data_IF_180853955873
#
_entry.id   IF_180853955873
#
_cell.length_a   1.000
_cell.length_b   1.000
_cell.length_c   1.000
_cell.angle_alpha   90.00
_cell.angle_beta   90.00
_cell.angle_gamma   90.00
#
_symmetry.space_group_name_H-M   'P 1'
#
loop_
_entity.id
_entity.type
_entity.pdbx_description
1 polymer ?
#
# COMPACT_ATOMS: atom_id res chain seq x y z
N UNK A 1 -16.35 2.19 26.85
CA UNK A 1 -15.74 0.77 25.58
C UNK A 1 -14.67 0.66 25.76
N UNK A 2 -14.29 -0.72 26.42
CA UNK A 2 -11.97 -0.93 25.89
C UNK A 2 -12.29 -0.91 24.72
N UNK A 3 -11.56 -0.30 24.14
CA UNK A 3 -10.41 -0.14 22.71
C UNK A 3 -10.39 -1.37 22.52
N UNK A 4 -11.13 -1.75 21.96
CA UNK A 4 -10.88 -3.04 20.85
C UNK A 4 -9.15 -3.17 20.98
N UNK A 5 -8.86 -4.44 21.16
CA UNK A 5 -7.39 -4.49 21.18
C UNK A 5 -7.01 -5.81 19.82
N UNK A 6 -5.97 -5.52 19.24
CA UNK A 6 -5.67 -6.68 18.78
C UNK A 6 -5.74 -8.14 19.20
N UNK A 7 -6.22 -9.16 18.36
CA UNK A 7 -6.05 -10.35 19.84
C UNK A 7 -4.36 -10.83 19.50
N UNK A 8 -3.93 -11.28 20.84
CA UNK A 8 -2.98 -11.58 21.54
C UNK A 8 -2.40 -13.09 20.45
N UNK A 9 -3.39 -13.67 20.03
CA UNK A 9 -2.85 -15.05 19.44
C UNK A 9 -2.53 -14.30 17.55
N UNK A 10 -2.39 -13.07 17.71
CA UNK A 10 -1.89 -12.52 16.57
C UNK A 10 -0.57 -12.15 16.96
N UNK A 11 -0.98 -10.87 17.16
CA UNK A 11 0.73 -9.37 17.59
C UNK A 11 1.41 -10.50 18.77
N UNK A 12 1.60 -11.72 19.26
CA UNK A 12 2.52 -11.81 20.05
C UNK A 12 3.30 -12.66 19.17
N UNK A 13 2.94 -13.85 18.34
CA UNK A 13 3.86 -14.14 17.36
C UNK A 13 4.81 -13.58 16.67
N UNK A 14 3.43 -12.35 15.82
CA UNK A 14 4.17 -11.62 14.88
C UNK A 14 5.35 -11.00 15.48
N UNK A 15 5.33 -10.59 16.82
CA UNK A 15 6.17 -9.56 17.30
C UNK A 15 7.27 -10.09 17.65
N UNK A 16 7.24 -11.39 17.95
CA UNK A 16 8.25 -12.27 18.35
C UNK A 16 9.23 -12.73 16.92
N UNK A 17 8.24 -12.62 15.85
CA UNK A 17 9.05 -13.35 14.48
C UNK A 17 9.91 -12.25 13.91
N UNK A 18 9.67 -10.95 14.40
CA UNK A 18 10.38 -9.75 14.06
C UNK A 18 11.10 -9.60 15.03
N UNK A 19 11.06 -9.92 16.09
CA UNK A 19 12.45 -10.05 16.52
C UNK A 19 13.56 -11.00 16.56
N UNK A 20 13.23 -11.84 16.66
CA UNK A 20 13.86 -13.17 16.20
C UNK A 20 14.58 -12.71 14.59
N UNK A 21 14.19 -11.66 13.62
CA UNK A 21 15.28 -11.33 12.92
C UNK A 21 15.04 -10.00 13.15
N UNK A 22 16.02 -9.60 14.19
CA UNK A 22 16.10 -8.24 14.55
C UNK A 22 17.54 -7.56 13.54
N UNK A 23 18.43 -8.90 13.37
CA UNK A 23 19.64 -8.24 13.01
C UNK A 23 20.05 -7.96 11.55
N UNK A 24 18.69 -8.67 11.05
CA UNK A 24 18.62 -8.79 9.43
C UNK A 24 18.26 -7.90 9.10
N UNK A 25 17.86 -6.86 9.83
CA UNK A 25 16.76 -5.49 9.42
C UNK A 25 17.53 -3.99 10.14
N UNK A 26 18.28 -4.01 10.42
CA UNK A 26 19.20 -3.05 11.33
C UNK A 26 19.62 -2.44 9.96
N UNK A 27 20.30 -2.55 8.99
CA UNK A 27 20.65 -1.63 7.71
C UNK A 27 19.13 -1.68 6.24
N UNK A 28 18.30 -1.65 6.88
CA UNK A 28 16.89 -2.00 6.72
C UNK A 28 16.45 -0.23 6.39
N UNK A 29 16.17 0.80 5.12
CA UNK A 29 15.55 1.81 4.98
C UNK A 29 13.91 1.51 4.92
N UNK A 30 13.33 2.94 5.83
CA UNK A 30 13.35 3.09 7.49
C UNK A 30 13.35 1.60 7.63
N UNK A 31 14.08 2.02 9.37
CA UNK A 31 14.62 0.53 9.77
C UNK A 31 13.86 0.71 11.65
N UNK A 32 13.30 2.10 11.88
CA UNK A 32 12.79 2.64 13.19
C UNK A 32 12.19 1.70 14.25
N UNK A 33 11.48 0.84 13.59
CA UNK A 33 10.63 -0.86 14.50
C UNK A 33 11.37 -1.69 14.63
N UNK A 34 12.88 -1.56 14.12
CA UNK A 34 13.92 -2.49 14.92
C UNK A 34 14.02 -2.31 15.85
N UNK A 35 14.49 -0.93 16.37
CA UNK A 35 14.54 -0.25 18.02
C UNK A 35 12.91 -0.68 19.12
N UNK A 36 11.85 -0.08 17.95
CA UNK A 36 10.80 -0.18 19.04
C UNK A 36 9.18 -0.20 18.22
N UNK A 37 9.15 -2.13 17.98
CA UNK A 37 8.07 -2.56 17.79
C UNK A 37 6.77 -2.22 17.99
N UNK A 38 6.65 -1.60 18.84
CA UNK A 38 4.87 -1.32 19.45
C UNK A 38 5.21 0.16 19.22
N UNK A 39 5.94 1.15 18.22
CA UNK A 39 5.15 2.13 17.28
C UNK A 39 4.75 1.50 16.60
N UNK A 40 4.68 0.82 15.89
CA UNK A 40 3.95 0.02 15.01
C UNK A 40 2.40 0.11 14.91
N UNK A 41 2.07 -0.64 16.45
CA UNK A 41 0.46 -0.56 17.26
C UNK A 41 0.19 0.86 17.10
N UNK A 42 -0.49 1.37 16.86
CA UNK A 42 -1.84 2.77 16.76
C UNK A 42 -3.18 2.56 16.35
N UNK A 43 -3.78 3.57 16.43
CA UNK A 43 -5.40 3.42 16.00
C UNK A 43 -5.82 4.35 14.65
N UNK A 44 -6.64 3.75 14.07
CA UNK A 44 -7.05 4.49 12.80
C UNK A 44 -8.84 4.58 12.86
N UNK A 45 -9.29 5.60 12.18
CA UNK A 45 -10.77 5.66 11.75
C UNK A 45 -10.85 6.16 10.54
N UNK A 46 -11.11 4.34 9.88
CA UNK A 46 -11.13 4.16 8.48
C UNK A 46 -12.71 4.94 8.30
N UNK A 47 -12.61 5.77 6.92
CA UNK A 47 -13.63 6.63 6.88
C UNK A 47 -14.14 5.95 5.07
N UNK A 48 -13.32 5.85 4.20
CA UNK A 48 -14.43 5.17 2.94
C UNK A 48 -13.16 4.18 2.31
N UNK A 49 -14.05 3.58 1.68
CA UNK A 49 -13.29 2.38 1.15
C UNK A 49 -13.27 2.95 -0.80
N UNK A 50 -13.15 3.40 -1.58
CA UNK A 50 -13.21 3.39 -2.64
C UNK A 50 -12.23 2.48 -3.80
N UNK A 51 -13.67 2.13 -4.78
CA UNK A 51 -13.17 0.67 -5.88
C UNK A 51 -12.62 1.69 -7.57
N UNK A 52 -12.18 1.47 -8.49
CA UNK A 52 -12.57 1.79 -9.55
C UNK A 52 -10.65 1.65 -10.22
N UNK A 53 -10.67 2.28 -11.65
CA UNK A 53 -9.35 2.57 -11.78
C UNK A 53 -8.56 3.95 -10.77
N UNK A 54 -7.39 3.68 -11.23
CA UNK A 54 -6.51 4.20 -11.01
C UNK A 54 -7.11 6.24 -10.82
N UNK A 55 -7.27 6.10 -12.15
CA UNK A 55 -8.01 7.78 -12.47
C UNK A 55 -9.07 8.11 -11.52
N UNK A 56 -10.14 6.99 -11.56
CA UNK A 56 -11.33 7.41 -10.83
C UNK A 56 -11.19 7.31 -9.49
N UNK A 57 -10.29 6.81 -9.08
CA UNK A 57 -10.15 6.73 -7.24
C UNK A 57 -9.02 8.79 -7.15
N UNK A 58 -8.22 8.77 -8.24
CA UNK A 58 -7.94 10.02 -8.16
C UNK A 58 -9.09 11.13 -8.16
N UNK A 59 -9.74 11.01 -9.05
CA UNK A 59 -11.34 12.24 -9.52
C UNK A 59 -12.07 12.13 -8.30
N UNK A 60 -12.66 11.15 -7.74
CA UNK A 60 -13.18 10.99 -6.56
C UNK A 60 -12.63 10.87 -5.65
N UNK A 61 -11.55 10.53 -5.17
CA UNK A 61 -10.97 10.87 -3.72
C UNK A 61 -10.05 12.20 -3.45
N UNK A 62 -8.84 11.17 -4.07
CA UNK A 62 -7.61 12.03 -3.86
C UNK A 62 -7.54 13.70 -4.06
N UNK A 63 -7.99 14.04 -5.26
CA UNK A 63 -7.98 15.17 -6.23
C UNK A 63 -9.12 16.20 -5.40
N UNK A 64 -10.13 15.90 -4.86
CA UNK A 64 -11.02 16.80 -4.17
C UNK A 64 -10.25 16.66 -2.26
N UNK A 65 -9.86 15.75 -2.11
CA UNK A 65 -8.80 16.20 -0.83
C UNK A 65 -7.47 17.71 -0.87
N UNK A 66 -7.02 16.93 -1.86
CA UNK A 66 -5.66 18.12 -2.39
C UNK A 66 -6.34 19.25 -2.65
N UNK A 67 -7.62 19.96 -3.38
CA UNK A 67 -8.10 20.67 -3.66
C UNK A 67 -8.45 21.96 -2.09
N UNK A 68 -9.16 20.57 -1.37
CA UNK A 68 -9.45 21.62 0.35
C UNK A 68 -8.35 21.52 1.09
N UNK A 69 -6.90 20.98 0.36
CA UNK A 69 -5.54 21.42 1.55
C UNK A 69 -5.44 22.92 2.32
N UNK A 70 -5.10 22.95 3.37
CA UNK A 70 -5.10 24.20 3.98
C UNK A 70 -3.57 24.56 4.14
N UNK A 71 -2.70 23.82 4.42
CA UNK A 71 -1.43 23.90 5.08
C UNK A 71 -0.30 22.94 4.36
N UNK A 72 -0.75 21.55 4.26
CA UNK A 72 0.23 20.59 3.54
C UNK A 72 -0.36 19.72 2.79
N UNK A 73 0.28 19.05 1.43
CA UNK A 73 -0.37 17.90 0.87
C UNK A 73 0.90 16.68 0.84
N UNK A 74 1.11 15.58 0.87
CA UNK A 74 2.09 14.82 0.55
C UNK A 74 1.24 14.02 -0.64
N UNK A 75 1.89 13.82 -1.48
CA UNK A 75 1.51 12.87 -2.08
C UNK A 75 2.64 12.34 -2.62
N UNK A 76 2.42 10.82 -2.71
CA UNK A 76 3.68 9.53 -2.52
C UNK A 76 3.10 8.32 -3.27
N UNK A 77 3.89 8.18 -4.49
CA UNK A 77 3.66 6.99 -5.54
C UNK A 77 4.36 6.15 -5.70
N UNK A 78 4.63 4.74 -6.68
CA UNK A 78 5.36 4.13 -7.11
C UNK A 78 6.26 4.75 -8.18
N UNK A 79 4.84 4.83 -9.48
CA UNK A 79 5.24 5.23 -10.45
C UNK A 79 4.38 6.53 -10.78
N UNK A 80 5.57 7.30 -11.75
CA UNK A 80 4.86 8.89 -12.17
C UNK A 80 5.38 8.82 -13.37
N UNK A 81 3.97 8.49 -14.25
CA UNK A 81 4.15 8.45 -16.64
C UNK A 81 2.98 9.43 -16.88
N UNK A 82 3.27 9.71 -18.34
CA UNK A 82 2.39 10.94 -18.76
C UNK A 82 0.87 10.11 -18.83
N UNK A 83 -0.21 9.98 -18.57
CA UNK A 83 -1.61 9.26 -18.17
C UNK A 83 -2.46 10.90 -18.08
N UNK A 84 -3.88 10.25 -17.64
CA UNK A 84 -5.01 10.68 -17.13
C UNK A 84 -4.90 11.51 -16.14
N UNK A 85 -4.42 10.40 -15.24
CA UNK A 85 -3.95 10.61 -13.80
C UNK A 85 -2.97 11.72 -13.77
N UNK A 86 -2.28 12.00 -14.17
CA UNK A 86 -1.35 13.09 -14.29
C UNK A 86 -1.75 14.42 -14.79
N UNK A 87 -2.55 14.17 -15.86
CA UNK A 87 -3.26 15.22 -16.36
C UNK A 87 -4.32 16.34 -15.29
N UNK A 88 -5.22 15.23 -14.80
CA UNK A 88 -6.11 15.77 -13.42
C UNK A 88 -5.33 16.22 -12.52
N UNK A 89 -4.01 15.63 -11.86
CA UNK A 89 -3.03 16.12 -11.15
C UNK A 89 -2.96 17.82 -11.29
N UNK A 90 -2.23 17.98 -13.06
CA UNK A 90 -1.93 19.37 -12.84
C UNK A 90 -2.92 20.33 -12.88
N UNK A 91 -4.53 20.09 -13.53
CA UNK A 91 -5.36 20.63 -13.43
C UNK A 91 -5.88 21.00 -12.23
N UNK A 92 -5.77 20.27 -11.41
CA UNK A 92 -6.02 20.27 -9.95
C UNK A 92 -5.22 20.97 -9.29
N UNK A 93 -3.70 21.22 -9.80
CA UNK A 93 -2.78 21.83 -9.00
C UNK A 93 -2.90 23.78 -9.61
N UNK A 94 -3.35 23.33 -10.38
CA UNK A 94 -4.05 25.00 -11.33
C UNK A 94 -5.04 25.37 -10.65
N UNK A 95 -6.09 24.49 -10.63
CA UNK A 95 -7.28 25.00 -9.58
C UNK A 95 -6.78 25.61 -8.20
N UNK A 96 -6.13 25.05 -7.67
CA UNK A 96 -5.83 25.45 -6.66
C UNK A 96 -4.99 26.30 -6.58
N UNK A 97 -4.06 26.85 -7.30
CA UNK A 97 -3.35 27.78 -7.28
C UNK A 97 -4.42 28.98 -7.58
N UNK A 98 -4.95 28.87 -8.38
CA UNK A 98 -6.62 29.78 -8.81
C UNK A 98 -7.03 30.70 -7.93
N UNK A 99 -8.00 29.39 -7.05
CA UNK A 99 -8.42 29.47 -5.88
C UNK A 99 -7.68 30.31 -4.87
N UNK A 100 -6.96 30.16 -4.50
CA UNK A 100 -5.89 30.89 -3.08
C UNK A 100 -5.28 32.46 -3.98
N UNK A 101 -5.02 32.46 -5.11
CA UNK A 101 -4.83 33.82 -5.62
C UNK A 101 -5.83 34.68 -5.84
N UNK A 102 -7.13 34.37 -6.16
CA UNK A 102 -8.43 35.00 -6.11
C UNK A 102 -9.11 35.19 -4.20
N UNK A 103 -8.40 34.07 -3.51
CA UNK A 103 -8.84 33.95 -1.77
C UNK A 103 -7.94 35.33 -1.78
N UNK A 104 -7.37 35.14 -2.28
CA UNK A 104 -6.11 36.28 -1.77
C UNK A 104 -5.30 35.58 -0.21
N UNK A 105 -5.27 34.26 -0.44
CA UNK A 105 -4.26 33.16 0.81
C UNK A 105 -2.68 33.98 1.16
N UNK A 106 -2.41 34.43 2.32
CA UNK A 106 -1.25 34.26 2.69
C UNK A 106 -0.63 33.64 3.06
N UNK A 107 -1.32 32.58 3.83
CA UNK A 107 -0.44 31.29 4.27
C UNK A 107 0.00 30.47 3.69
N UNK A 108 1.59 29.98 3.31
CA UNK A 108 2.58 29.11 2.71
C UNK A 108 0.68 27.54 2.53
N UNK A 109 1.11 27.16 1.52
CA UNK A 109 0.83 25.45 1.25
C UNK A 109 1.81 24.56 0.80
N UNK A 110 2.20 23.74 1.36
CA UNK A 110 3.63 22.82 0.89
C UNK A 110 2.81 21.17 0.32
N UNK A 111 3.59 21.56 -0.65
CA UNK A 111 3.13 20.23 -1.77
C UNK A 111 4.43 19.48 -1.76
N UNK A 112 4.60 18.26 -1.13
CA UNK A 112 5.54 16.99 -1.72
C UNK A 112 4.87 15.90 -2.71
N UNK A 113 5.92 16.02 -4.11
CA UNK A 113 5.44 14.74 -4.93
C UNK A 113 6.23 13.97 -4.98
N UNK A 114 6.17 12.66 -4.24
CA UNK A 114 6.93 11.80 -4.19
C UNK A 114 6.93 10.59 -5.20
N UNK A 115 7.69 10.04 -5.71
CA UNK A 115 7.86 8.71 -6.61
C UNK A 115 9.31 7.93 -6.87
N UNK A 116 9.31 7.04 -7.37
CA UNK A 116 10.36 5.57 -7.06
C UNK A 116 10.72 5.93 -8.80
N UNK A 117 9.84 5.66 -9.64
CA UNK A 117 9.68 5.22 -10.70
C UNK A 117 9.12 6.58 -11.78
N UNK A 118 9.92 7.03 -13.01
CA UNK A 118 9.37 7.29 -13.95
C UNK A 118 9.60 6.63 -15.29
N UNK A 119 10.34 5.47 -15.37
CA UNK A 119 11.22 4.83 -16.90
C UNK A 119 12.19 4.34 -16.27
N UNK A 120 12.50 3.70 -17.79
CA UNK A 120 13.83 2.85 -17.21
C UNK A 120 15.33 3.75 -17.63
N UNK A 121 15.06 4.89 -18.66
CA UNK A 121 16.11 5.67 -18.42
C UNK A 121 16.63 6.87 -16.91
N UNK A 122 15.26 7.38 -15.91
CA UNK A 122 15.84 7.42 -14.77
C UNK A 122 16.27 6.46 -13.64
N UNK A 123 16.05 5.18 -14.08
CA UNK A 123 16.60 4.00 -12.93
C UNK A 123 17.76 4.37 -13.22
N UNK A 124 18.54 3.97 -14.71
CA UNK A 124 19.59 3.66 -15.31
C UNK A 124 20.80 4.58 -14.43
N UNK A 125 20.28 5.99 -14.52
CA UNK A 125 21.34 6.84 -14.07
C UNK A 125 20.77 7.67 -12.76
N UNK A 126 20.05 6.85 -11.74
CA UNK A 126 19.38 7.49 -10.65
C UNK A 126 20.51 7.31 -9.48
N UNK A 127 20.71 8.30 -8.58
CA UNK A 127 21.61 8.43 -6.87
C UNK A 127 21.01 6.87 -6.71
N UNK A 128 22.07 5.83 -6.30
CA UNK A 128 21.79 4.92 -5.26
C UNK A 128 21.63 5.82 -3.76
N UNK A 129 21.56 7.15 -3.53
CA UNK A 129 21.40 7.49 -2.31
C UNK A 129 20.17 7.65 -1.91
N UNK A 130 20.16 7.07 0.10
CA UNK A 130 18.61 7.27 0.78
C UNK A 130 18.25 8.51 0.62
N UNK A 131 18.60 9.54 0.59
CA UNK A 131 17.85 10.91 -0.16
C UNK A 131 17.81 11.12 -1.60
N UNK A 132 17.33 10.66 -2.40
CA UNK A 132 17.16 10.43 -3.52
C UNK A 132 17.66 11.78 -4.38
N UNK A 133 16.93 12.05 -5.17
CA UNK A 133 17.09 13.27 -6.50
C UNK A 133 15.59 14.20 -6.16
N UNK A 134 16.20 15.40 -5.57
CA UNK A 134 15.32 16.28 -5.85
C UNK A 134 15.28 17.05 -7.01
N UNK A 135 13.85 17.40 -7.41
CA UNK A 135 13.87 17.77 -9.16
C UNK A 135 13.86 19.72 -8.86
N UNK A 136 14.70 20.47 -9.87
CA UNK A 136 14.94 21.39 -9.25
C UNK A 136 13.62 22.17 -9.95
N UNK A 137 13.15 23.32 -9.68
CA UNK A 137 11.91 23.73 -10.57
C UNK A 137 11.68 23.77 -11.62
N UNK A 138 12.92 24.41 -12.83
CA UNK A 138 12.77 24.21 -13.86
C UNK A 138 12.62 22.58 -14.88
N UNK A 139 12.22 21.69 -13.96
CA UNK A 139 11.72 20.65 -14.79
C UNK A 139 11.00 20.19 -14.16
N UNK A 140 10.12 21.37 -13.24
CA UNK A 140 8.65 20.83 -13.28
C UNK A 140 7.68 20.37 -14.45
N UNK A 141 7.82 21.24 -15.02
CA UNK A 141 6.77 21.07 -16.51
C UNK A 141 7.16 19.91 -17.32
N UNK A 142 8.56 19.43 -17.25
CA UNK A 142 8.86 18.08 -18.22
C UNK A 142 8.27 16.70 -17.53
N UNK A 143 7.81 17.35 -15.87
CA UNK A 143 6.98 16.17 -15.73
C UNK A 143 5.49 16.07 -15.31
N UNK A 144 5.30 16.88 -16.16
CA UNK A 144 3.60 17.04 -16.30
C UNK A 144 3.02 18.39 -15.33
N UNK A 145 3.99 18.70 -14.23
CA UNK A 145 3.67 19.22 -13.69
C UNK A 145 3.64 21.27 -13.77
N UNK A 146 2.73 22.32 -13.03
CA UNK A 146 3.00 23.54 -13.41
C UNK A 146 3.94 24.17 -12.76
N UNK A 147 4.25 25.24 -13.40
CA UNK A 147 5.33 26.49 -13.89
C UNK A 147 5.68 26.88 -12.00
N UNK A 148 6.68 26.97 -11.94
CA UNK A 148 6.99 27.79 -10.49
C UNK A 148 6.75 28.90 -10.09
N UNK A 149 6.09 29.94 -11.07
CA UNK A 149 6.00 31.10 -10.89
C UNK A 149 4.63 31.52 -10.60
N UNK A 150 3.53 30.29 -11.60
CA UNK A 150 2.25 29.80 -11.32
C UNK A 150 1.82 29.38 -9.66
N UNK A 151 2.72 28.56 -9.29
CA UNK A 151 2.63 27.87 -7.68
C UNK A 151 3.09 29.18 -7.10
N UNK A 152 3.94 30.02 -6.71
CA UNK A 152 4.61 30.52 -6.22
C UNK A 152 3.74 31.99 -6.33
N UNK A 153 3.25 32.24 -7.12
CA UNK A 153 2.22 33.69 -6.63
C UNK A 153 0.85 32.96 -5.92
N UNK A 154 0.47 31.97 -5.83
CA UNK A 154 -0.44 31.51 -5.04
C UNK A 154 -0.23 30.81 -3.57
N UNK A 155 1.34 31.35 -3.15
CA UNK A 155 1.51 30.87 -1.88
C UNK A 155 1.72 29.10 -2.00
N UNK A 156 1.88 28.18 -3.07
CA UNK A 156 2.27 26.83 -3.11
C UNK A 156 3.21 26.77 -3.00
N UNK A 157 4.06 26.42 -1.82
CA UNK A 157 5.57 25.51 -2.14
C UNK A 157 5.51 24.26 -2.43
N UNK A 158 5.79 23.86 -3.56
CA UNK A 158 5.64 22.55 -4.24
C UNK A 158 7.29 21.84 -4.55
N UNK A 159 7.55 20.67 -3.82
CA UNK A 159 8.93 19.94 -3.75
C UNK A 159 8.51 18.54 -4.79
N UNK A 160 9.00 18.03 -5.18
CA UNK A 160 9.32 16.96 -6.10
C UNK A 160 10.40 16.16 -5.75
N UNK A 161 10.29 14.99 -5.82
CA UNK A 161 11.45 13.88 -5.13
C UNK A 161 11.15 12.67 -5.56
N UNK A 162 12.22 12.08 -6.61
CA UNK A 162 12.22 10.53 -6.48
C UNK A 162 13.24 9.87 -5.90
N UNK A 163 12.81 8.77 -5.26
CA UNK A 163 13.72 7.51 -4.93
C UNK A 163 13.93 6.29 -5.40
N UNK A 164 14.92 5.92 -5.54
CA UNK A 164 15.35 4.68 -6.56
C UNK A 164 16.38 4.17 -6.12
N UNK A 165 16.63 3.18 -5.70
CA UNK A 165 17.94 2.10 -5.00
C UNK A 165 18.22 1.58 -6.08
N UNK A 166 19.58 1.23 -6.84
CA UNK A 166 20.20 1.08 -7.65
C UNK A 166 20.77 -0.49 -7.35
N UNK A 167 20.81 -1.38 -8.35
CA UNK A 167 20.32 -1.60 -9.67
C UNK A 167 18.65 -1.87 -9.63
N UNK A 168 17.96 -1.81 -8.75
CA UNK A 168 16.45 -2.37 -8.49
C UNK A 168 15.65 -2.61 -7.35
N UNK A 169 15.78 -1.88 -6.67
CA UNK A 169 14.87 -1.36 -6.11
C UNK A 169 14.11 -0.02 -5.65
N UNK A 170 12.97 0.03 -5.47
CA UNK A 170 11.76 0.72 -5.97
C UNK A 170 10.94 1.42 -4.33
N UNK A 171 10.51 2.28 -3.81
CA UNK A 171 10.14 2.61 -2.76
C UNK A 171 8.57 2.29 -3.18
N UNK A 172 7.63 1.59 -2.94
CA UNK A 172 6.31 0.92 -3.31
C UNK A 172 5.32 1.50 -2.55
N UNK A 173 5.33 2.63 -1.41
CA UNK A 173 4.71 3.12 -1.04
C UNK A 173 3.48 3.93 -1.51
N UNK A 174 2.07 4.01 -1.88
CA UNK A 174 1.51 5.08 -1.95
C UNK A 174 0.67 5.59 -0.83
N UNK A 175 0.84 6.87 -1.13
CA UNK A 175 -0.48 7.48 0.11
C UNK A 175 -0.73 9.38 -0.28
N UNK A 176 -1.72 9.68 0.05
CA UNK A 176 -1.94 11.00 0.22
C UNK A 176 -2.05 11.48 1.28
N UNK A 177 -1.17 12.21 2.51
CA UNK A 177 -1.71 13.37 3.34
C UNK A 177 -2.06 14.52 3.14
N UNK A 178 -3.08 14.92 3.76
CA UNK A 178 -3.67 16.53 3.46
C UNK A 178 -3.88 16.57 5.45
N UNK A 179 -3.29 18.10 5.46
CA UNK A 179 -3.25 18.52 6.68
C UNK A 179 -2.10 18.22 7.96
N UNK A 180 -1.60 16.79 7.54
CA UNK A 180 -1.44 16.15 8.44
C UNK A 180 -2.58 15.67 9.41
N UNK A 181 -3.68 15.48 8.75
CA UNK A 181 -5.14 14.76 9.60
C UNK A 181 -5.96 13.72 9.08
N UNK A 182 -5.58 13.88 7.80
CA UNK A 182 -6.43 13.24 6.80
C UNK A 182 -5.23 12.47 5.75
N UNK A 183 -5.86 11.72 5.70
CA UNK A 183 -4.76 9.93 4.55
C UNK A 183 -5.53 9.21 3.54
N UNK A 184 -5.07 8.75 2.61
CA UNK A 184 -5.68 8.03 1.72
C UNK A 184 -4.67 7.59 1.45
N UNK A 185 -4.62 5.85 1.36
CA UNK A 185 -3.64 5.03 1.23
C UNK A 185 -4.38 3.63 -0.16
N UNK A 186 -3.61 4.25 -1.70
CA UNK A 186 -4.24 3.70 -2.92
C UNK A 186 -3.64 2.35 -2.95
N UNK A 187 -4.12 1.67 -3.93
CA UNK A 187 -2.98 0.61 -4.60
C UNK A 187 -2.39 1.36 -5.64
N UNK A 188 -3.67 1.97 -6.53
CA UNK A 188 -2.79 2.58 -7.79
C UNK A 188 -1.99 3.82 -7.98
N UNK A 189 -1.11 3.74 -8.97
CA UNK A 189 -0.22 4.43 -9.42
C UNK A 189 -0.39 5.56 -10.12
N UNK A 190 0.17 7.30 -10.27
CA UNK A 190 0.11 7.94 -11.15
C UNK A 190 0.12 7.68 -12.75
N UNK A 191 -0.81 6.78 -12.98
CA UNK A 191 -0.30 6.03 -14.99
C UNK A 191 -1.29 5.71 -15.79
N UNK A 192 -1.50 5.35 -16.50
CA UNK A 192 -2.52 5.32 -17.18
C UNK A 192 -3.02 3.75 -17.85
N UNK A 193 -2.61 2.94 -16.67
CA UNK A 193 -3.61 1.29 -16.55
C UNK A 193 -4.85 1.80 -15.94
N UNK A 194 -5.69 1.15 -16.06
CA UNK A 194 -7.10 0.85 -16.30
C UNK A 194 -7.23 -0.57 -15.60
N UNK A 195 -6.44 -0.87 -14.03
CA UNK A 195 -6.65 -2.06 -13.44
C UNK A 195 -7.73 -1.61 -12.35
N UNK A 196 -8.05 -2.73 -12.19
CA UNK A 196 -9.61 -2.44 -10.82
C UNK A 196 -8.03 -2.11 -9.42
N UNK A 197 -8.40 -0.98 -8.86
CA UNK A 197 -7.88 -0.69 -7.73
C UNK A 197 -8.79 -0.39 -6.31
N UNK A 198 -8.35 -0.08 -5.01
CA UNK A 198 -8.40 0.59 -3.92
C UNK A 198 -7.64 1.55 -3.43
N UNK A 199 -8.85 2.08 -2.92
CA UNK A 199 -7.94 3.27 -2.06
C UNK A 199 -8.88 3.29 -0.49
N UNK A 200 -8.26 3.45 0.69
CA UNK A 200 -8.71 3.24 1.82
C UNK A 200 -8.54 4.85 2.24
N UNK A 201 -9.45 5.99 2.73
CA UNK A 201 -9.41 6.86 3.57
C UNK A 201 -9.56 6.62 5.16
N UNK A 202 -8.56 7.00 5.51
CA UNK A 202 -8.24 7.27 7.41
C UNK A 202 -7.60 8.37 7.81
N UNK A 203 -8.12 8.65 8.97
CA UNK A 203 -8.24 9.42 10.54
C UNK A 203 -7.60 9.18 11.60
N UNK A 204 -7.30 9.56 12.55
CA UNK A 204 -6.32 9.15 13.82
C UNK A 204 -5.15 9.21 13.93
N UNK A 205 -4.76 8.10 14.79
CA UNK A 205 -3.36 8.00 14.99
C UNK A 205 -2.31 7.57 13.83
N UNK A 206 -2.66 6.65 13.02
CA UNK A 206 -2.33 6.03 11.61
C UNK A 206 -1.67 7.19 10.83
N UNK A 207 -2.41 8.46 11.09
CA UNK A 207 -1.91 9.48 9.91
C UNK A 207 -0.26 10.25 10.70
N UNK A 208 -0.31 9.98 11.99
CA UNK A 208 1.39 10.61 12.55
C UNK A 208 2.25 9.32 12.20
N UNK A 209 1.73 8.19 12.56
CA UNK A 209 3.04 7.00 11.74
C UNK A 209 2.83 7.36 9.93
N UNK A 210 2.27 7.61 9.42
CA UNK A 210 2.48 8.15 7.90
C UNK A 210 2.92 9.13 7.74
N UNK A 211 3.10 10.41 8.75
CA UNK A 211 3.90 11.62 8.23
C UNK A 211 4.99 11.41 9.23
N UNK A 212 5.43 10.73 10.06
CA UNK A 212 7.04 10.39 10.37
C UNK A 212 7.14 9.18 9.24
N UNK A 213 6.60 8.04 8.70
CA UNK A 213 7.84 7.12 7.45
C UNK A 213 7.92 8.69 6.65
N UNK A 214 7.07 9.47 6.35
CA UNK A 214 7.10 10.38 5.23
C UNK A 214 8.18 11.34 5.47
N UNK A 215 8.18 11.85 6.86
CA UNK A 215 9.47 12.56 6.83
C UNK A 215 11.14 11.92 7.46
N UNK A 216 10.92 10.46 6.93
CA UNK A 216 11.48 9.64 7.65
C UNK A 216 12.48 9.12 6.20
N UNK A 217 11.49 9.30 4.93
CA UNK A 217 11.68 8.82 3.76
C UNK A 217 11.76 10.01 2.57
N UNK A 218 10.94 10.57 2.78
CA UNK A 218 11.44 11.07 1.73
C UNK A 218 10.93 12.82 2.32
N UNK A 219 11.11 13.56 3.13
CA UNK A 219 11.20 14.59 3.72
C UNK A 219 12.07 15.31 3.44
N UNK A 220 12.66 16.70 3.80
CA UNK A 220 14.26 17.41 3.25
C UNK A 220 15.31 17.16 4.78
N UNK A 221 16.16 16.57 4.32
CA UNK A 221 17.18 16.48 5.06
C UNK A 221 17.28 17.82 5.70
N UNK A 222 16.86 17.71 7.16
CA UNK A 222 17.40 19.01 8.27
C UNK A 222 18.37 19.73 8.04
N UNK A 223 18.97 20.30 7.24
CA UNK A 223 19.88 21.17 8.28
C UNK A 223 19.16 21.91 8.98
N UNK A 224 19.39 22.06 10.35
CA UNK A 224 19.08 22.03 11.13
C UNK A 224 18.29 23.96 10.92
N UNK A 225 16.78 24.04 11.32
CA UNK A 225 16.23 24.75 11.46
C UNK A 225 15.02 24.89 12.73
N UNK A 226 15.13 25.72 13.46
CA UNK A 226 14.44 25.77 15.19
C UNK A 226 13.28 25.34 14.72
N UNK A 227 12.45 24.62 15.80
CA UNK A 227 11.34 24.20 16.27
C UNK A 227 10.17 25.74 15.90
N UNK A 228 9.39 25.88 15.43
CA UNK A 228 8.77 26.31 16.10
C UNK A 228 7.15 25.60 16.50
N UNK A 229 6.51 25.75 17.36
CA UNK A 229 4.96 25.75 18.48
C UNK A 229 3.70 25.45 17.33
N UNK A 230 3.25 24.63 17.39
CA UNK A 230 1.61 24.55 17.38
C UNK A 230 0.88 25.11 17.83
N UNK A 231 -0.44 25.68 17.16
CA UNK A 231 -1.25 26.61 17.28
C UNK A 231 -2.47 25.65 16.78
N UNK A 232 -3.86 25.36 18.02
CA UNK A 232 -4.60 25.04 17.60
C UNK A 232 -5.75 25.84 17.12
N UNK A 233 -6.82 25.54 15.63
CA UNK A 233 -7.42 26.59 15.42
C UNK A 233 -8.55 25.33 15.02
N UNK A 234 -9.81 25.02 15.45
CA UNK A 234 -11.14 24.55 15.18
C UNK A 234 -11.39 24.81 14.06
N UNK A 235 -12.07 23.93 13.02
CA UNK A 235 -12.45 23.87 12.06
C UNK A 235 -14.28 23.44 12.13
N UNK A 236 -14.26 24.76 11.55
CA UNK A 236 -15.80 25.15 10.94
C UNK A 236 -16.18 24.13 9.93
N UNK A 237 -17.44 23.28 9.73
CA UNK A 237 -17.66 22.70 8.46
C UNK A 237 -18.49 22.69 7.61
N UNK A 238 -18.22 22.83 6.26
CA UNK A 238 -19.24 23.28 5.16
C UNK A 238 -18.68 22.22 4.56
N UNK A 239 -20.40 22.12 3.67
CA UNK A 239 -20.99 20.97 3.79
C UNK A 239 -20.93 19.92 2.45
N UNK A 240 -21.49 18.35 2.91
CA UNK A 240 -21.32 17.51 1.72
C UNK A 240 -21.79 17.74 0.27
N UNK A 241 -21.11 17.59 -0.53
CA UNK A 241 -21.88 17.36 -1.96
C UNK A 241 -22.64 15.96 -1.68
N UNK A 242 -24.14 15.75 -1.43
CA UNK A 242 -24.76 14.55 -1.89
C UNK A 242 -24.39 13.92 -2.98
N UNK A 243 -23.62 13.69 -3.87
CA UNK A 243 -24.17 13.18 -4.87
C UNK A 243 -25.07 12.10 -4.95
N UNK A 244 -26.27 12.44 -5.63
CA UNK A 244 -27.88 11.77 -5.65
C UNK A 244 -26.98 10.39 -6.02
N UNK A 245 -27.19 9.61 -5.79
CA UNK A 245 -27.47 7.82 -6.25
C UNK A 245 -28.67 8.19 -7.58
N UNK A 246 -28.38 8.10 -8.64
CA UNK A 246 -29.17 7.57 -9.36
C UNK A 246 -29.06 6.58 -9.50
N UNK A 247 -29.82 5.08 -9.64
CA UNK A 247 -30.14 3.88 -9.96
C UNK A 247 -29.61 3.75 -11.15
N UNK A 248 -28.26 4.04 -11.49
CA UNK A 248 -27.70 2.69 -12.71
C UNK A 248 -26.86 2.16 -12.64
N UNK A 249 -26.62 1.01 -13.38
CA UNK A 249 -26.50 -0.45 -13.64
C UNK A 249 -24.82 -0.46 -12.97
N UNK A 250 -24.89 -1.01 -12.38
CA UNK A 250 -23.21 -2.07 -11.70
C UNK A 250 -22.40 -1.54 -12.26
N UNK A 251 -21.43 0.31 -11.86
CA UNK A 251 -20.57 0.14 -12.45
C UNK A 251 -19.65 -0.38 -11.38
N UNK A 252 -18.29 -0.59 -11.64
CA UNK A 252 -17.12 -1.25 -11.28
C UNK A 252 -16.12 -0.49 -10.39
N UNK A 253 -16.90 1.03 -10.53
CA UNK A 253 -16.40 1.92 -9.83
C UNK A 253 -17.34 2.34 -8.72
N UNK A 254 -17.16 1.70 -7.70
CA UNK A 254 -18.15 2.37 -5.83
C UNK A 254 -17.19 2.82 -5.17
N UNK A 255 -18.11 3.19 -4.11
CA UNK A 255 -17.57 3.50 -3.00
C UNK A 255 -18.48 3.31 -1.28
N UNK A 256 -18.10 3.36 -0.35
CA UNK A 256 -18.39 2.64 0.86
C UNK A 256 -18.15 3.52 1.74
N UNK A 257 -18.73 3.73 2.77
CA UNK A 257 -18.41 4.74 3.83
C UNK A 257 -18.26 3.37 5.14
N UNK A 258 -17.06 3.45 5.90
CA UNK A 258 -17.15 2.90 6.81
C UNK A 258 -17.84 3.44 8.15
N UNK A 259 -19.46 2.65 9.07
CA UNK A 259 -19.42 3.01 10.01
C UNK A 259 -18.59 3.52 11.08
N UNK A 260 -19.37 4.85 12.09
CA UNK A 260 -18.71 5.48 12.51
C UNK A 260 -18.72 5.03 14.03
N UNK A 261 -17.55 3.85 14.17
CA UNK A 261 -17.51 3.40 15.85
C UNK A 261 -16.61 3.72 16.55
N UNK A 262 -15.98 4.93 16.41
CA UNK A 262 -14.97 5.27 17.13
C UNK A 262 -13.30 4.86 16.31
N UNK A 263 -12.34 5.20 17.10
CA UNK A 263 -10.64 4.37 16.70
C UNK A 263 -10.75 2.85 16.69
N UNK A 264 -10.38 2.04 15.79
CA UNK A 264 -9.90 0.97 15.81
C UNK A 264 -8.79 0.86 15.69
N UNK A 265 -8.30 -0.49 16.34
CA UNK A 265 -6.54 -0.86 15.89
C UNK A 265 -5.97 -1.04 14.99
N UNK A 266 -5.01 -0.81 14.37
CA UNK A 266 -4.64 -0.45 14.06
C UNK A 266 -3.07 -0.62 13.59
N UNK A 267 -2.35 -1.45 12.83
CA UNK A 267 -1.14 -2.22 12.44
C UNK A 267 -0.42 -1.32 11.52
N UNK A 268 0.71 -0.17 11.79
CA UNK A 268 1.17 -0.02 10.49
C UNK A 268 2.40 -0.50 9.84
N UNK A 269 2.36 -1.17 8.41
CA UNK A 269 2.97 -2.13 7.99
C UNK A 269 3.88 -1.82 7.55
N UNK A 270 5.18 -0.73 7.32
CA UNK A 270 5.99 -0.65 6.56
C UNK A 270 6.54 -1.84 5.78
N UNK A 271 6.88 -1.72 4.36
CA UNK A 271 7.91 -2.24 3.81
C UNK A 271 9.03 -1.69 3.39
N UNK A 272 10.37 -2.24 3.94
CA UNK A 272 11.83 -1.51 4.30
C UNK A 272 12.14 -1.71 3.15
N UNK A 273 13.02 -0.94 2.19
CA UNK A 273 14.09 -1.30 1.46
C UNK A 273 15.04 -1.37 1.62
N UNK A 274 15.31 -2.77 1.44
CA UNK A 274 17.17 -3.95 2.15
C UNK A 274 17.58 -4.18 0.63
N UNK A 275 19.17 -4.58 1.02
CA UNK A 275 19.86 -5.10 -0.10
C UNK A 275 19.61 -6.63 -0.32
N UNK A 276 19.06 -7.26 -0.84
CA UNK A 276 19.40 -8.63 -0.75
C UNK A 276 21.10 -9.71 -0.92
N UNK A 277 21.49 -9.29 0.52
CA UNK A 277 22.78 -9.87 0.17
C UNK A 277 23.02 -11.20 -0.04
N UNK A 278 22.28 -11.46 -0.58
CA UNK A 278 22.42 -13.34 -1.80
C UNK A 278 21.84 -12.82 -2.63
N UNK A 279 21.95 -11.56 -3.59
CA UNK A 279 21.37 -11.36 -4.60
C UNK A 279 22.22 -12.37 -5.85
N UNK A 280 21.52 -12.82 -6.65
CA UNK A 280 22.17 -13.66 -7.70
C UNK A 280 21.30 -13.27 -8.98
N UNK A 281 22.11 -13.31 -10.20
CA UNK A 281 21.51 -12.98 -11.36
C UNK A 281 20.46 -14.23 -11.70
N UNK A 282 20.56 -15.42 -10.92
CA UNK A 282 20.27 -16.45 -11.24
C UNK A 282 19.16 -16.97 -10.22
N UNK A 283 18.17 -16.21 -10.51
CA UNK A 283 16.98 -16.52 -9.12
C UNK A 283 16.68 -17.92 -8.43
N UNK A 284 17.09 -18.80 -9.77
CA UNK A 284 16.69 -20.05 -9.27
C UNK A 284 17.67 -20.97 -8.14
N UNK A 285 18.93 -20.39 -7.90
CA UNK A 285 20.02 -20.43 -7.05
C UNK A 285 19.73 -19.43 -5.77
N UNK A 286 19.01 -18.46 -5.55
CA UNK A 286 19.28 -18.10 -4.61
C UNK A 286 17.96 -18.26 -3.61
N UNK A 287 17.93 -19.00 -2.82
CA UNK A 287 16.93 -19.21 -1.99
C UNK A 287 17.41 -18.64 -0.80
N UNK A 288 17.12 -17.02 -1.03
CA UNK A 288 16.50 -15.98 0.33
C UNK A 288 15.41 -16.47 0.71
N UNK A 289 15.28 -16.56 2.25
CA UNK A 289 14.27 -16.54 2.89
C UNK A 289 13.76 -14.94 2.59
N UNK A 290 12.22 -14.62 3.23
CA UNK A 290 11.66 -13.66 2.40
C UNK A 290 12.81 -12.42 3.75
N UNK A 291 12.85 -11.42 3.04
CA UNK A 291 13.12 -9.99 4.34
C UNK A 291 12.28 -10.01 5.30
N UNK A 292 12.75 -10.09 6.25
CA UNK A 292 11.51 -9.96 7.87
C UNK A 292 11.53 -8.72 7.89
N UNK A 293 10.06 -7.78 7.02
CA UNK A 293 9.52 -6.53 7.05
C UNK A 293 8.32 -6.61 8.08
N UNK A 294 8.20 -5.73 8.73
CA UNK A 294 6.53 -5.67 9.20
C UNK A 294 5.73 -6.43 8.66
N UNK A 295 5.67 -6.18 7.11
CA UNK A 295 4.62 -6.48 6.25
C UNK A 295 4.25 -7.92 6.21
N UNK A 296 5.71 -8.78 5.90
CA UNK A 296 6.10 -9.72 5.95
C UNK A 296 5.69 -10.88 6.77
N UNK A 297 6.32 -10.03 8.07
CA UNK A 297 6.10 -10.84 8.84
C UNK A 297 4.71 -10.75 9.40
N UNK A 298 3.76 -9.78 9.42
CA UNK A 298 2.15 -9.83 9.23
C UNK A 298 1.68 -10.83 8.48
N UNK A 299 1.75 -10.93 7.21
CA UNK A 299 1.23 -11.52 6.35
C UNK A 299 1.40 -13.17 6.41
N UNK A 300 2.87 -13.89 6.96
CA UNK A 300 3.24 -14.61 7.43
C UNK A 300 2.38 -15.41 8.08
N UNK A 301 2.45 -14.67 9.57
CA UNK A 301 1.65 -14.80 11.00
C UNK A 301 0.01 -14.60 10.56
N UNK A 302 -0.26 -14.07 9.88
CA UNK A 302 -1.75 -14.50 9.16
C UNK A 302 -1.95 -15.98 8.53
N UNK A 303 -1.25 -15.90 7.77
CA UNK A 303 -1.45 -17.10 6.86
C UNK A 303 -1.56 -18.24 7.92
N UNK A 304 -0.29 -18.20 8.61
CA UNK A 304 -0.08 -19.26 10.20
C UNK A 304 -1.63 -19.22 11.43
N UNK A 305 -1.78 -17.95 11.46
CA UNK A 305 -3.08 -18.24 12.12
C UNK A 305 -3.97 -18.28 11.51
N UNK A 306 -4.34 -18.24 9.97
CA UNK A 306 -6.04 -18.30 9.31
C UNK A 306 -6.34 -19.68 9.72
N UNK A 307 -7.57 -19.34 10.51
CA UNK A 307 -8.32 -20.96 11.30
C UNK A 307 -9.79 -21.25 10.16
N UNK A 308 -9.99 -20.57 9.28
CA UNK A 308 -11.55 -21.06 8.18
C UNK A 308 -11.22 -20.39 6.99
N UNK A 309 -10.84 -19.01 6.46
CA UNK A 309 -10.88 -19.04 5.42
C UNK A 309 -9.67 -17.82 4.44
N UNK A 310 -8.87 -17.71 3.97
CA UNK A 310 -7.81 -16.41 3.36
C UNK A 310 -8.63 -16.50 2.09
N UNK A 311 -8.95 -15.08 1.66
CA UNK A 311 -9.39 -14.29 0.56
C UNK A 311 -7.90 -13.22 0.14
N UNK A 312 -7.21 -14.05 -1.14
CA UNK A 312 -6.70 -12.70 -1.87
C UNK A 312 -7.23 -12.23 -3.27
N UNK A 313 -6.87 -10.74 -3.15
CA UNK A 313 -7.26 -9.87 -4.35
C UNK A 313 -5.76 -9.84 -4.53
N UNK A 314 -5.22 -10.34 -5.65
CA UNK A 314 -3.65 -9.27 -5.86
C UNK A 314 -3.51 -9.55 -7.55
N UNK A 315 -2.43 -8.39 -8.18
CA UNK A 315 -2.30 -8.65 -9.55
C UNK A 315 -1.53 -9.85 -9.92
N UNK A 316 -0.58 -10.22 -9.15
CA UNK A 316 0.20 -11.50 -9.36
C UNK A 316 0.49 -12.29 -8.01
N UNK A 317 1.01 -13.47 -8.67
CA UNK A 317 0.93 -14.81 -7.40
C UNK A 317 2.63 -15.50 -7.89
N UNK A 318 3.11 -14.88 -7.71
CA UNK A 318 4.81 -15.64 -8.01
C UNK A 318 5.67 -15.00 -6.49
N UNK A 319 5.44 -14.86 -5.53
CA UNK A 319 5.83 -14.69 -4.25
C UNK A 319 5.88 -16.58 -3.70
N UNK A 320 6.92 -17.12 -3.81
CA UNK A 320 6.97 -18.51 -3.25
C UNK A 320 6.78 -18.69 -1.45
N UNK A 321 6.98 -17.98 -0.56
CA UNK A 321 6.46 -18.01 1.08
C UNK A 321 5.02 -17.66 1.01
N UNK A 322 4.56 -16.80 0.21
CA UNK A 322 3.37 -16.57 0.34
C UNK A 322 2.64 -17.91 -0.49
N UNK A 323 2.77 -18.61 -1.16
CA UNK A 323 2.54 -19.89 -1.77
C UNK A 323 2.62 -21.13 -0.45
N UNK A 324 3.97 -21.16 0.02
CA UNK A 324 4.26 -22.01 1.14
C UNK A 324 3.07 -21.78 2.33
N UNK A 325 3.13 -20.66 2.34
CA UNK A 325 2.16 -20.17 3.64
C UNK A 325 0.29 -20.34 3.12
N UNK A 326 0.38 -20.67 1.75
CA UNK A 326 -1.23 -20.85 1.42
C UNK A 326 -1.26 -22.54 1.30
N UNK A 327 -0.16 -23.09 1.01
CA UNK A 327 -0.34 -24.27 1.28
C UNK A 327 -0.48 -25.45 2.35
N UNK A 328 0.04 -24.43 3.37
CA UNK A 328 0.36 -24.89 5.18
C UNK A 328 -0.80 -24.55 5.04
N UNK A 329 -1.87 -23.20 4.96
CA UNK A 329 -2.80 -23.10 5.50
C UNK A 329 -4.28 -23.80 5.11
N UNK A 330 -3.86 -24.53 3.41
CA UNK A 330 -4.75 -25.45 3.05
C UNK A 330 -4.87 -27.37 3.58
N UNK A 331 -3.38 -27.24 3.68
CA UNK A 331 -3.24 -28.39 4.90
C UNK A 331 -3.95 -28.32 6.03
N UNK A 332 -3.86 -27.54 6.72
CA UNK A 332 -4.64 -27.24 7.87
C UNK A 332 -6.35 -27.31 8.13
N UNK A 333 -6.97 -27.10 6.43
CA UNK A 333 -8.51 -27.20 6.10
C UNK A 333 -9.04 -25.87 5.79
N UNK A 334 -8.08 -24.80 5.90
CA UNK A 334 -8.67 -23.65 5.65
C UNK A 334 -8.97 -23.31 4.16
N UNK A 335 -10.05 -23.02 3.99
CA UNK A 335 -10.20 -22.41 2.93
C UNK A 335 -9.42 -21.40 2.21
N UNK A 336 -9.18 -21.36 0.87
CA UNK A 336 -8.41 -20.32 -0.08
C UNK A 336 -8.98 -19.87 -0.64
N UNK A 337 -8.99 -18.77 -1.37
CA UNK A 337 -9.69 -17.70 -2.85
C UNK A 337 -8.69 -16.97 -3.08
N UNK A 338 -8.17 -17.19 -4.08
CA UNK A 338 -7.15 -16.59 -5.04
C UNK A 338 -7.93 -16.03 -5.94
N UNK A 339 -8.36 -14.65 -6.35
CA UNK A 339 -8.41 -13.76 -7.73
C UNK A 339 -7.58 -12.83 -7.91
N UNK A 340 -6.80 -12.76 -9.37
CA UNK A 340 -5.22 -12.82 -9.83
C UNK A 340 -5.71 -12.16 -11.05
N UNK A 341 -5.21 -11.33 -11.99
CA UNK A 341 -5.15 -10.86 -13.44
C UNK A 341 -4.62 -12.02 -13.87
N UNK A 342 -5.13 -12.22 -15.56
CA UNK A 342 -5.09 -12.81 -16.70
C UNK A 342 -3.59 -12.21 -17.50
N UNK A 343 -2.93 -12.50 -17.45
CA UNK A 343 -1.56 -12.33 -18.54
C UNK A 343 -1.24 -10.82 -18.48
N UNK A 344 -1.12 -10.50 -17.02
CA UNK A 344 -0.48 -8.81 -16.48
C UNK A 344 0.94 -9.02 -16.57
N UNK A 345 1.76 -8.06 -17.02
CA UNK A 345 3.04 -7.99 -16.77
C UNK A 345 3.98 -9.52 -17.05
N UNK A 346 3.63 -10.07 -18.09
CA UNK A 346 4.21 -11.61 -18.46
C UNK A 346 5.85 -11.23 -18.54
N UNK A 347 6.46 -10.21 -19.20
CA UNK A 347 7.43 -9.88 -19.29
C UNK A 347 8.40 -9.74 -17.93
N UNK A 348 7.87 -8.80 -17.27
CA UNK A 348 8.43 -8.38 -15.93
C UNK A 348 8.50 -9.43 -14.85
N UNK A 349 7.60 -10.42 -15.23
CA UNK A 349 6.91 -11.52 -14.12
C UNK A 349 8.31 -12.31 -14.56
N UNK A 350 8.88 -12.90 -15.55
CA UNK A 350 10.18 -13.63 -16.29
C UNK A 350 11.16 -13.01 -15.53
N UNK A 351 11.28 -11.58 -15.93
CA UNK A 351 12.82 -10.97 -15.69
C UNK A 351 13.05 -11.35 -13.77
N UNK A 352 11.57 -10.41 -13.02
CA UNK A 352 11.99 -10.76 -11.41
C UNK A 352 11.80 -11.78 -11.01
N UNK A 353 10.56 -12.54 -11.42
CA UNK A 353 10.18 -13.79 -10.38
C UNK A 353 11.14 -14.76 -11.29
N UNK A 354 11.34 -15.12 -12.59
CA UNK A 354 11.68 -16.28 -13.35
C UNK A 354 10.61 -17.27 -13.61
N UNK A 355 9.79 -16.67 -13.20
CA UNK A 355 7.89 -17.71 -13.25
C UNK A 355 6.74 -16.34 -14.04
N UNK A 356 5.84 -17.33 -13.75
CA UNK A 356 4.56 -16.40 -14.24
C UNK A 356 3.57 -16.83 -13.09
N UNK A 357 2.36 -16.15 -12.92
CA UNK A 357 1.21 -16.12 -12.04
C UNK A 357 0.38 -17.62 -12.83
N UNK A 358 0.37 -17.68 -14.06
CA UNK A 358 0.03 -18.48 -14.38
C UNK A 358 0.38 -20.04 -13.97
N UNK A 359 1.95 -19.95 -14.44
CA UNK A 359 2.81 -21.49 -13.94
C UNK A 359 2.86 -21.72 -12.08
N UNK A 360 3.18 -20.24 -11.48
CA UNK A 360 2.70 -20.68 -10.06
C UNK A 360 1.18 -21.46 -9.76
N UNK A 361 0.56 -20.89 -10.22
CA UNK A 361 -0.66 -21.47 -9.62
C UNK A 361 -1.28 -22.68 -10.27
N UNK A 362 -0.78 -23.19 -11.22
CA UNK A 362 -0.22 -24.52 -11.53
C UNK A 362 -0.24 -25.41 -11.20
N UNK A 363 1.35 -24.88 -10.73
CA UNK A 363 2.21 -25.71 -9.49
C UNK A 363 1.43 -25.93 -7.79
N UNK A 364 0.75 -24.59 -8.36
CA UNK A 364 0.21 -24.43 -6.34
C UNK A 364 -0.88 -25.82 -6.26
N UNK A 365 -1.91 -25.75 -7.42
CA UNK A 365 -2.82 -26.65 -7.65
C UNK A 365 -2.40 -28.01 -7.41
N UNK A 366 -1.13 -28.12 -8.13
CA UNK A 366 -1.00 -29.68 -8.62
C UNK A 366 -0.19 -30.62 -7.14
N UNK A 367 0.94 -29.22 -6.12
CA UNK A 367 0.99 -29.44 -5.05
C UNK A 367 -0.12 -29.84 -3.85
N UNK A 368 -1.52 -29.14 -3.65
CA UNK A 368 -2.30 -29.04 -3.27
C UNK A 368 -3.18 -30.55 -3.37
N UNK A 369 -3.24 -31.08 -4.83
CA UNK A 369 -4.18 -32.31 -5.16
C UNK A 369 -3.14 -33.02 -4.29
N UNK A 370 -1.89 -33.08 -4.63
CA UNK A 370 -1.01 -34.18 -3.68
C UNK A 370 -0.96 -34.53 -2.14
N UNK A 371 -1.15 -33.32 -1.49
CA UNK A 371 -1.78 -33.10 -0.37
C UNK A 371 -3.15 -33.64 -0.03
N UNK A 372 -4.02 -32.94 -0.80
CA UNK A 372 -5.53 -34.09 -0.91
C UNK A 372 -5.24 -35.75 -0.95
N UNK A 373 -4.48 -35.69 -2.13
CA UNK A 373 -4.03 -37.61 -1.86
C UNK A 373 -3.36 -38.29 -1.53
N UNK A 374 -2.73 -37.60 0.11
CA UNK A 374 -2.06 -38.11 1.11
C UNK A 374 -2.94 -39.61 1.75
N UNK A 375 -2.50 -40.88 1.55
CA UNK A 375 -3.48 -41.52 2.41
C UNK A 375 -3.53 -41.21 4.39
N UNK A 376 -4.91 -40.51 4.58
CA UNK A 376 -4.63 -40.27 5.78
C UNK A 376 -4.38 -41.55 6.81
N UNK A 377 -3.24 -41.27 7.62
CA UNK A 377 -3.05 -42.59 8.85
C UNK A 377 -4.28 -42.95 9.51
N UNK A 378 -4.63 -44.42 9.12
CA UNK A 378 -5.76 -45.04 9.36
C UNK A 378 -5.84 -44.90 10.97
N UNK A 379 -6.61 -44.16 11.79
CA UNK A 379 -6.72 -43.59 12.89
C UNK A 379 -6.95 -45.13 13.65
N UNK A 380 -6.27 -45.51 14.52
CA UNK A 380 -6.42 -47.34 14.94
C UNK A 380 -7.42 -46.91 16.12
N UNK A 381 -7.93 -45.81 16.54
CA UNK A 381 -8.96 -45.94 17.26
C UNK A 381 -10.30 -45.39 16.74
N UNK A 382 -10.63 -45.41 15.37
CA UNK A 382 -12.08 -44.71 14.63
C UNK A 382 -12.07 -46.61 14.64
N UNK A 383 -13.22 -47.07 15.13
CA UNK A 383 -14.21 -47.61 15.15
C UNK A 383 -14.89 -47.93 14.01
N UNK A 384 -15.22 -48.45 12.79
CA UNK A 384 -15.77 -48.78 11.79
C UNK A 384 -17.15 -48.67 12.20
N UNK A 385 -17.94 -47.91 12.12
CA UNK A 385 -19.30 -47.65 12.24
C UNK A 385 -19.91 -48.24 11.11
N UNK A 386 -21.17 -49.27 10.94
CA UNK A 386 -21.37 -50.37 10.01
C UNK A 386 -21.86 -49.11 9.29
N UNK A 387 -22.62 -49.06 7.69
CA UNK A 387 -23.23 -48.67 6.71
C UNK A 387 -24.70 -48.99 6.97
N UNK A 388 -24.95 -47.61 7.80
CA UNK A 388 -27.04 -47.59 7.63
C UNK A 388 -27.11 -46.52 6.05
N UNK A 389 -27.45 -47.34 4.81
CA UNK A 389 -27.83 -46.71 3.54
C UNK A 389 -28.96 -45.61 4.26
N UNK A 390 -28.59 -44.62 2.98
CA UNK A 390 -29.58 -44.21 2.14
C UNK A 390 -29.03 -43.16 1.27
N UNK A 391 -28.51 -42.95 0.48
CA UNK A 391 -28.58 -41.70 -0.78
C UNK A 391 -29.96 -41.65 -1.21
N UNK A 392 -30.43 -40.69 -0.84
CA UNK A 392 -31.59 -40.06 -1.98
C UNK A 392 -30.41 -38.80 -2.73
N UNK A 393 -30.67 -38.58 -3.89
CA UNK A 393 -30.70 -37.28 -4.66
C UNK A 393 -31.73 -36.58 -5.02
N UNK A 394 -31.94 -35.58 -4.65
CA UNK A 394 -32.64 -34.60 -5.43
C UNK A 394 -31.60 -33.62 -5.65
N UNK A 395 -32.00 -33.80 -7.23
CA UNK A 395 -31.58 -32.72 -8.58
C UNK A 395 -32.59 -31.06 -8.40
N UNK A 396 -32.36 -30.36 -8.17
CA UNK A 396 -32.70 -28.87 -8.10
C UNK A 396 -31.64 -27.39 -8.79
#
# INVERSE_FOLDING_TARGET
>A
MTSAEFPQSFVRPWKQLLQSRRDEQQDDFPNHHVDNIDSLVTTSSPKALYVGTGHSIYTRALLPAILSAKHSVQLITCYWADSPSLDAIREALLQLAAARAEANVESPLKITIGFSSRGLFQKLFHPASRDGYVYPPLQWPKLGLPDKDVLQNARIELTVKSLFFTPFSVMHPKFVIVDGKRAWVPSCNVSWERWFEGCVEVEGDIVDRLSAFYERVWGETKVSRQDDDHDEISITRLPENTVNSTNDNETATQSIEFPTTGPVPTIFLPSSHHRNPRFSFFPFLSQSNPPMTPLNAALLTLFANAQRKITILTPNVTSWPVVEGLLEALARGVDVQIRTSKGMMLIEQLITAGTTTAWCLRKFIQRYNALANQPRPSDPEAQAMAPDGTWRMNQS
#
